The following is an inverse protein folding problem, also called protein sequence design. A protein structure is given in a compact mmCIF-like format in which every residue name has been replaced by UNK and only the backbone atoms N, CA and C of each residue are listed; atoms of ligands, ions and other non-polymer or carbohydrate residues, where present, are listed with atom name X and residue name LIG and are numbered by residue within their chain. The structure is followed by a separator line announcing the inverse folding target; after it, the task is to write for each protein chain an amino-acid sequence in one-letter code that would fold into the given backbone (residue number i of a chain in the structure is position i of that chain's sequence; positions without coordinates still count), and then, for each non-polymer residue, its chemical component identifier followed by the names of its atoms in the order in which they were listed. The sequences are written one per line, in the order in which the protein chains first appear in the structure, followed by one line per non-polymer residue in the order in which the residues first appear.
data_IF_447687974838
#
_entry.id   IF_447687974838
#
_cell.length_a   1.000
_cell.length_b   1.000
_cell.length_c   1.000
_cell.angle_alpha   90.00
_cell.angle_beta   90.00
_cell.angle_gamma   90.00
#
_symmetry.space_group_name_H-M   'P 1'
#
loop_
_entity.id
_entity.type
_entity.pdbx_description
1 polymer ?
#
# COMPACT_ATOMS: atom_id res chain seq x y z
N UNK A 1 16.02 -4.61 42.28
CA UNK A 1 15.98 -5.66 41.10
C UNK A 1 15.08 -4.22 40.82
N UNK A 2 15.99 -3.85 39.36
CA UNK A 2 15.68 -2.67 38.51
C UNK A 2 16.13 -3.08 36.99
N UNK A 3 14.90 -3.19 36.26
CA UNK A 3 15.16 -3.81 34.38
C UNK A 3 15.95 -2.12 34.37
N UNK A 4 17.34 -2.64 34.26
CA UNK A 4 18.54 -1.64 33.54
C UNK A 4 18.24 -2.25 32.22
N UNK A 5 17.35 -1.92 31.39
CA UNK A 5 17.52 -1.29 30.03
C UNK A 5 16.68 -0.80 29.17
N UNK A 6 17.00 0.50 28.93
CA UNK A 6 15.70 1.02 28.47
C UNK A 6 16.28 0.56 27.05
N UNK A 7 15.21 0.29 26.17
CA UNK A 7 14.95 0.14 24.70
C UNK A 7 15.64 1.29 23.99
N UNK A 8 16.76 1.17 23.17
CA UNK A 8 17.00 2.59 22.35
C UNK A 8 16.17 2.92 21.33
N UNK A 9 15.41 4.26 21.92
CA UNK A 9 14.65 4.97 21.09
C UNK A 9 15.34 4.36 19.45
N UNK A 10 15.03 3.97 18.84
CA UNK A 10 15.45 3.90 17.16
C UNK A 10 15.33 5.04 16.66
N UNK A 11 16.30 5.99 16.07
CA UNK A 11 16.83 7.23 15.66
C UNK A 11 16.83 6.97 13.96
N UNK A 12 16.06 6.04 13.33
CA UNK A 12 16.25 5.45 12.02
C UNK A 12 14.95 6.42 10.78
N UNK A 13 14.29 7.16 11.72
CA UNK A 13 12.89 7.61 11.26
C UNK A 13 13.43 9.09 9.81
N UNK A 14 14.09 9.81 10.72
CA UNK A 14 14.18 11.70 9.80
C UNK A 14 14.82 11.81 8.32
N UNK A 15 15.24 10.81 7.51
CA UNK A 15 15.62 10.65 6.35
C UNK A 15 14.56 9.58 5.39
N UNK A 16 14.23 8.63 5.87
CA UNK A 16 13.57 7.80 5.34
C UNK A 16 11.84 8.47 5.01
N UNK A 17 11.57 9.01 6.18
CA UNK A 17 9.72 9.59 6.34
C UNK A 17 9.73 10.59 5.57
N UNK A 18 10.57 11.70 5.08
CA UNK A 18 10.66 12.84 4.02
C UNK A 18 9.83 11.39 2.95
N UNK A 19 10.88 10.73 2.25
CA UNK A 19 10.81 10.17 1.49
C UNK A 19 9.96 9.61 1.10
N UNK A 20 9.48 8.82 1.84
CA UNK A 20 8.43 8.01 2.32
C UNK A 20 6.90 9.00 2.26
N UNK A 21 7.08 10.31 2.63
CA UNK A 21 5.66 11.16 2.65
C UNK A 21 5.74 11.54 1.52
N UNK A 22 6.52 11.78 0.69
CA UNK A 22 6.45 12.75 -0.54
C UNK A 22 5.70 11.43 -2.15
N UNK A 23 6.11 9.97 -1.98
CA UNK A 23 5.94 8.98 -2.42
C UNK A 23 4.07 8.81 -1.81
N UNK A 24 3.59 9.09 -0.64
CA UNK A 24 2.37 8.55 -0.28
C UNK A 24 1.61 9.74 -0.41
N UNK A 25 2.33 10.95 -0.67
CA UNK A 25 1.28 12.39 -1.19
C UNK A 25 1.14 11.88 -2.39
N UNK A 26 1.73 11.47 -3.60
CA UNK A 26 1.70 11.11 -5.15
C UNK A 26 0.91 9.95 -5.05
N UNK A 27 0.78 9.25 -4.06
CA UNK A 27 0.00 7.78 -4.80
C UNK A 27 -1.19 8.46 -3.87
N UNK A 28 -1.51 9.12 -3.52
CA UNK A 28 -3.08 9.97 -3.03
C UNK A 28 -3.49 10.38 -3.77
N UNK A 29 -2.50 11.33 -4.27
CA UNK A 29 -3.16 11.93 -5.73
C UNK A 29 -3.54 11.59 -6.77
N UNK A 30 -2.92 10.48 -6.98
CA UNK A 30 -3.20 9.10 -8.34
C UNK A 30 -4.57 8.88 -7.94
N UNK A 31 -4.55 8.43 -6.91
CA UNK A 31 -5.89 7.72 -6.18
C UNK A 31 -6.98 8.89 -6.61
N UNK A 32 -7.26 9.83 -5.93
CA UNK A 32 -8.23 10.48 -5.79
C UNK A 32 -8.39 11.43 -6.68
N UNK A 33 -7.47 11.55 -7.80
CA UNK A 33 -7.34 11.51 -9.60
C UNK A 33 -7.94 10.57 -10.49
N UNK A 34 -8.94 9.41 -9.62
CA UNK A 34 -8.86 8.09 -10.03
C UNK A 34 -8.14 7.58 -11.33
N UNK A 35 -6.60 7.84 -11.34
CA UNK A 35 -5.57 7.66 -12.33
C UNK A 35 -4.62 5.61 -12.78
N UNK A 36 -5.31 5.53 -11.10
CA UNK A 36 -4.89 4.06 -11.16
C UNK A 36 -6.44 3.55 -10.07
N UNK A 37 -6.71 2.48 -10.41
CA UNK A 37 -8.10 1.93 -10.01
C UNK A 37 -7.81 0.88 -8.86
N UNK A 38 -8.39 0.51 -7.52
CA UNK A 38 -8.64 -0.19 -7.15
C UNK A 38 -9.22 -1.34 -6.96
N UNK A 39 -9.41 -1.97 -7.21
CA UNK A 39 -11.30 -2.95 -6.95
C UNK A 39 -10.71 -4.12 -6.23
N UNK A 40 -11.92 -4.76 -5.84
CA UNK A 40 -11.91 -5.40 -4.53
C UNK A 40 -12.65 -7.20 -5.35
N UNK A 41 -13.30 -6.92 -6.85
CA UNK A 41 -12.91 -7.48 -7.37
C UNK A 41 -11.83 -8.22 -8.63
N UNK A 42 -11.60 -9.42 -9.04
CA UNK A 42 -10.98 -9.88 -9.53
C UNK A 42 -10.58 -9.16 -10.78
N UNK A 43 -11.16 -8.79 -11.13
CA UNK A 43 -11.15 -7.70 -12.05
C UNK A 43 -11.62 -6.21 -12.35
N UNK A 44 -11.44 -5.33 -14.15
CA UNK A 44 -11.90 -4.50 -13.83
C UNK A 44 -13.28 -4.14 -14.70
N UNK A 45 -14.77 -4.67 -14.52
CA UNK A 45 -15.93 -4.53 -15.57
C UNK A 45 -15.54 -4.02 -17.35
N UNK A 46 -15.81 -4.93 -17.94
CA UNK A 46 -15.41 -3.90 -19.39
C UNK A 46 -14.61 -3.68 -19.91
N UNK A 47 -13.16 -4.16 -19.19
CA UNK A 47 -11.73 -4.10 -19.42
C UNK A 47 -10.72 -5.78 -19.06
N UNK A 48 -10.01 -5.57 -20.04
CA UNK A 48 -9.41 -6.87 -20.20
C UNK A 48 -8.09 -6.36 -19.65
N UNK A 49 -7.32 -7.40 -18.67
CA UNK A 49 -6.19 -7.38 -17.96
C UNK A 49 -5.12 -7.62 -19.14
N UNK A 50 -3.92 -7.01 -19.15
CA UNK A 50 -2.74 -7.05 -20.11
C UNK A 50 -1.94 -8.27 -19.67
N UNK A 51 -1.48 -7.89 -18.50
CA UNK A 51 -0.60 -8.86 -17.99
C UNK A 51 -0.83 -8.54 -16.39
N UNK A 52 0.01 -9.34 -15.33
CA UNK A 52 0.08 -8.98 -14.14
C UNK A 52 1.46 -8.85 -13.44
N UNK A 53 1.32 -7.68 -12.49
CA UNK A 53 2.70 -7.74 -12.11
C UNK A 53 3.12 -8.41 -11.06
N UNK A 54 2.01 -8.83 -10.59
CA UNK A 54 2.20 -9.95 -8.72
C UNK A 54 1.84 -9.37 -8.06
N UNK A 55 1.52 -10.10 -6.69
CA UNK A 55 1.13 -9.48 -5.48
C UNK A 55 2.17 -8.51 -5.22
N UNK A 56 1.13 -7.33 -4.83
CA UNK A 56 1.71 -6.35 -4.05
C UNK A 56 1.46 -5.96 -2.35
N UNK A 57 2.34 -5.77 -1.63
CA UNK A 57 1.29 -5.32 -0.20
C UNK A 57 1.55 -4.58 0.20
N UNK A 58 1.45 -3.64 1.28
CA UNK A 58 1.96 -2.39 2.30
C UNK A 58 0.91 -2.91 3.70
N UNK A 59 2.46 -2.42 4.91
CA UNK A 59 1.72 -2.92 5.94
C UNK A 59 2.08 -1.69 7.50
N UNK A 60 1.07 -1.31 7.76
CA UNK A 60 1.68 -0.43 8.59
C UNK A 60 0.20 0.16 10.11
N UNK A 61 0.97 0.35 11.01
CA UNK A 61 0.47 0.70 12.03
C UNK A 61 -1.01 1.72 12.00
N UNK A 62 -0.96 2.39 11.01
CA UNK A 62 -1.49 3.80 10.12
C UNK A 62 -2.22 3.18 9.00
N UNK A 63 -3.66 3.11 8.85
CA UNK A 63 -4.07 2.48 7.76
C UNK A 63 -3.71 3.63 7.04
N UNK A 64 -3.65 4.35 6.58
CA UNK A 64 -3.37 5.93 5.67
C UNK A 64 -2.25 4.93 4.83
N UNK A 65 -1.07 4.66 5.61
CA UNK A 65 0.36 5.08 5.36
C UNK A 65 0.26 3.46 4.20
N UNK A 66 -0.39 2.06 5.06
CA UNK A 66 -0.75 0.94 4.43
C UNK A 66 -1.24 0.80 3.22
N UNK A 67 -2.35 1.47 2.78
CA UNK A 67 -3.08 2.28 1.83
C UNK A 67 -2.49 2.59 0.73
N UNK A 68 -1.98 3.98 1.13
CA UNK A 68 -1.41 4.81 0.26
C UNK A 68 0.07 4.21 -0.39
N UNK A 69 0.74 3.46 0.86
CA UNK A 69 1.65 2.65 0.59
C UNK A 69 2.17 1.72 -0.14
N UNK A 70 0.74 0.57 -0.56
CA UNK A 70 0.11 -0.63 -1.52
C UNK A 70 -0.04 0.19 -2.80
N UNK A 71 -0.48 2.04 -3.20
CA UNK A 71 -0.83 2.59 -4.30
C UNK A 71 0.90 2.77 -4.36
N UNK A 72 1.71 3.33 -3.80
CA UNK A 72 2.79 3.82 -4.24
C UNK A 72 3.91 2.66 -5.06
N UNK A 73 3.36 1.61 -4.49
CA UNK A 73 3.70 -0.14 -5.28
C UNK A 73 3.62 -0.42 -6.54
N UNK A 74 2.60 -0.04 -6.89
CA UNK A 74 1.37 -0.05 -7.61
C UNK A 74 2.51 1.14 -8.55
N UNK A 75 2.11 2.28 -8.29
CA UNK A 75 3.11 2.89 -9.13
C UNK A 75 4.08 3.08 -9.93
N UNK A 76 5.36 2.47 -8.63
CA UNK A 76 6.63 2.15 -9.46
C UNK A 76 6.21 1.20 -10.25
N UNK A 77 5.66 0.42 -10.29
CA UNK A 77 5.18 -0.71 -11.65
C UNK A 77 4.50 -0.04 -12.47
N UNK A 78 4.81 1.23 -12.61
CA UNK A 78 3.45 1.97 -13.58
C UNK A 78 1.91 1.31 -13.62
N UNK A 79 1.64 0.45 -12.56
CA UNK A 79 0.39 -0.73 -13.05
C UNK A 79 -1.15 0.65 -12.78
N UNK A 80 -2.16 -0.15 -13.97
CA UNK A 80 -2.95 0.51 -14.31
C UNK A 80 -4.34 0.68 -13.06
N UNK A 81 -3.86 -0.59 -12.25
CA UNK A 81 -5.34 -1.19 -11.33
C UNK A 81 -4.19 -1.68 -10.59
N UNK A 82 -4.73 -1.83 -9.21
CA UNK A 82 -5.10 -3.30 -8.30
C UNK A 82 -6.19 -4.01 -8.40
N UNK A 83 -5.84 -5.50 -8.50
CA UNK A 83 -7.28 -5.51 -8.66
C UNK A 83 -6.92 -6.86 -7.17
N UNK A 84 -8.18 -7.89 -7.14
CA UNK A 84 -8.64 -8.82 -5.71
C UNK A 84 -7.84 -7.76 -4.51
N UNK A 85 -8.05 -6.72 -4.68
CA UNK A 85 -7.90 -5.81 -3.26
C UNK A 85 -8.50 -6.20 -1.90
N UNK A 86 -7.72 -6.40 -0.92
CA UNK A 86 -7.63 -7.25 0.53
C UNK A 86 -7.14 -6.20 1.66
N UNK A 87 -7.58 -6.22 2.64
CA UNK A 87 -7.47 -5.17 3.86
C UNK A 87 -8.04 -6.45 5.05
N UNK A 88 -6.57 -6.60 6.12
CA UNK A 88 -6.81 -7.46 6.83
C UNK A 88 -6.34 -6.37 8.31
N UNK A 89 -6.87 -6.95 9.56
CA UNK A 89 -6.62 -5.65 10.60
C UNK A 89 -5.79 -7.38 11.50
N UNK A 90 -4.54 -6.63 12.22
CA UNK A 90 -4.03 -7.58 13.28
C UNK A 90 -4.23 -7.22 14.38
N UNK A 91 -4.32 -7.51 15.28
CA UNK A 91 -3.97 -7.06 17.06
C UNK A 91 -2.93 -7.42 17.63
N UNK A 92 -2.48 -6.79 18.06
CA UNK A 92 -1.03 -7.16 18.66
C UNK A 92 -1.54 -7.49 20.30
N UNK A 93 -1.14 -8.28 20.54
CA UNK A 93 -1.68 -8.55 22.49
C UNK A 93 -1.50 -7.20 23.01
N UNK A 94 -0.32 -6.37 22.98
CA UNK A 94 -0.45 -4.81 23.25
C UNK A 94 -1.78 -4.01 22.88
N UNK A 95 -2.62 -4.66 22.40
CA UNK A 95 -3.71 -3.55 21.87
C UNK A 95 -3.43 -2.45 20.93
N UNK A 96 -2.00 -2.77 20.10
CA UNK A 96 -1.84 -1.95 19.14
C UNK A 96 -2.45 -2.63 17.40
N UNK A 97 -2.56 -1.78 16.78
CA UNK A 97 -3.62 -2.65 15.19
C UNK A 97 -2.70 -2.50 14.45
N UNK A 98 -2.65 -3.19 13.49
CA UNK A 98 -1.25 -3.49 12.22
C UNK A 98 -2.46 -3.93 11.23
N UNK A 99 -2.57 -2.57 10.29
CA UNK A 99 -2.94 -2.70 8.95
C UNK A 99 -2.35 -3.38 7.92
N UNK A 100 -2.81 -4.17 6.98
CA UNK A 100 -2.29 -5.09 5.93
C UNK A 100 -3.13 -4.81 4.63
N UNK A 101 -2.75 -3.98 3.69
CA UNK A 101 -3.69 -3.84 2.10
C UNK A 101 -2.94 -4.59 1.29
N UNK A 102 -3.21 -5.69 0.67
CA UNK A 102 -2.76 -6.56 -0.46
C UNK A 102 -3.71 -6.79 -1.43
N UNK A 103 -2.77 -6.98 -3.03
CA UNK A 103 -3.83 -7.06 -4.56
C UNK A 103 -2.84 -7.11 -5.27
N UNK A 104 -3.44 -7.50 -6.38
CA UNK A 104 -2.44 -7.71 -7.53
C UNK A 104 -2.21 -6.23 -8.92
N UNK A 105 -1.33 -6.44 -8.75
CA UNK A 105 -1.17 -5.16 -9.79
C UNK A 105 -1.00 -5.63 -10.90
N UNK A 106 -1.57 -5.01 -11.68
CA UNK A 106 -1.93 -5.25 -13.20
C UNK A 106 -1.65 -4.12 -14.42
N UNK A 107 -1.64 -4.23 -15.38
CA UNK A 107 -1.89 -3.84 -16.91
C UNK A 107 -3.06 -4.30 -17.29
N UNK A 108 -3.29 -2.80 -17.90
CA UNK A 108 -5.12 -3.10 -18.51
C UNK A 108 -4.42 -2.77 -20.08
N UNK A 109 -5.13 -3.91 -20.77
CA UNK A 109 -5.01 -3.43 -22.58
C UNK A 109 -5.68 -1.66 -22.70
N UNK A 110 -5.11 -1.30 -23.40
CA UNK A 110 -5.63 0.26 -24.42
C UNK A 110 -7.13 -0.56 -24.94
N UNK A 111 -8.36 0.96 -24.87
CA UNK A 111 -8.90 0.75 -25.07
C UNK A 111 -8.96 0.91 -26.31
N UNK A 112 -9.65 0.06 -27.39
CA UNK A 112 -9.79 0.67 -28.97
C UNK A 112 -10.72 1.81 -29.22
#
# INVERSE_FOLDING_TARGET
MALIFGSPKRQIADRDDTKTDHRLTLAKDMYMAGKIKIMTTEGIPGRDIQSAFGLIVCRSYVFDNAFYGLMAQAVDVNADAVVGYRETVSFHPEGDKYYSCYGTAVRMKKIK
#
